data_IF_890505342984
#
_entry.id   IF_890505342984
#
_cell.length_a   1.000
_cell.length_b   1.000
_cell.length_c   1.000
_cell.angle_alpha   90.00
_cell.angle_beta   90.00
_cell.angle_gamma   90.00
#
_symmetry.space_group_name_H-M   'P 1'
#
loop_
_entity.id
_entity.type
_entity.pdbx_description
1 polymer ?
#
# COMPACT_ATOMS: atom_id res chain seq x y z
N UNK A 1 2.40 -74.92 -19.33
CA UNK A 1 3.42 -73.21 -19.42
C UNK A 1 2.33 -72.29 -20.16
N UNK A 2 1.27 -71.93 -18.87
CA UNK A 2 0.71 -71.10 -19.49
C UNK A 2 1.14 -69.80 -18.65
N UNK A 3 1.20 -68.74 -19.83
CA UNK A 3 1.37 -67.09 -19.77
C UNK A 3 0.89 -66.52 -19.32
N UNK A 4 0.39 -65.69 -18.07
CA UNK A 4 0.22 -64.29 -17.98
C UNK A 4 0.38 -63.19 -18.49
N UNK A 5 -0.70 -62.64 -19.43
CA UNK A 5 -0.18 -61.21 -19.25
C UNK A 5 -0.72 -59.94 -18.49
N UNK A 6 0.75 -58.99 -18.04
CA UNK A 6 0.52 -58.23 -17.24
C UNK A 6 -0.52 -57.21 -17.64
N UNK A 7 -1.14 -56.71 -17.38
CA UNK A 7 -2.03 -55.65 -17.21
C UNK A 7 -1.25 -54.45 -17.07
N UNK A 8 -0.08 -53.39 -17.48
CA UNK A 8 0.22 -51.94 -17.29
C UNK A 8 -1.16 -50.84 -17.02
N UNK A 9 -1.65 -50.96 -16.04
CA UNK A 9 -1.96 -49.57 -15.41
C UNK A 9 -1.44 -48.49 -15.93
N UNK A 10 -1.46 -48.00 -16.75
CA UNK A 10 -0.86 -46.55 -16.67
C UNK A 10 -2.20 -45.47 -16.23
N UNK A 11 -1.80 -44.74 -14.45
CA UNK A 11 -2.26 -43.66 -13.87
C UNK A 11 -1.60 -42.64 -15.14
N UNK A 12 -2.59 -42.39 -15.82
CA UNK A 12 -2.94 -40.62 -16.11
C UNK A 12 -3.50 -40.04 -15.12
N UNK A 13 -2.83 -39.14 -14.88
CA UNK A 13 -2.35 -38.52 -13.28
C UNK A 13 -2.86 -37.22 -14.27
N UNK A 14 -4.16 -36.44 -14.56
CA UNK A 14 -4.34 -35.28 -14.91
C UNK A 14 -4.04 -34.14 -14.09
N UNK A 15 -3.24 -34.08 -14.80
CA UNK A 15 -2.61 -32.31 -14.21
C UNK A 15 -3.77 -31.09 -14.49
N UNK A 16 -4.18 -31.46 -13.77
CA UNK A 16 -5.39 -29.89 -13.48
C UNK A 16 -4.63 -28.79 -13.55
N UNK A 17 -4.29 -28.14 -14.78
CA UNK A 17 -3.44 -26.95 -14.95
C UNK A 17 -4.44 -26.15 -13.85
N UNK A 18 -3.28 -25.44 -12.87
CA UNK A 18 -3.77 -24.47 -12.09
C UNK A 18 -4.00 -23.22 -12.56
N UNK A 19 -5.43 -22.99 -12.49
CA UNK A 19 -5.92 -21.75 -13.12
C UNK A 19 -5.02 -20.70 -12.98
N UNK A 20 -4.73 -19.71 -13.44
CA UNK A 20 -3.91 -18.52 -13.66
C UNK A 20 -4.77 -17.36 -12.44
N UNK A 21 -3.64 -17.49 -11.46
CA UNK A 21 -4.36 -16.21 -10.54
C UNK A 21 -4.98 -14.87 -10.92
N UNK A 22 -6.51 -14.78 -10.25
CA UNK A 22 -6.99 -13.41 -11.18
C UNK A 22 -6.15 -11.92 -11.28
N UNK A 23 -6.59 -11.60 -11.93
CA UNK A 23 -5.68 -10.28 -12.00
C UNK A 23 -5.50 -9.09 -11.22
N UNK A 24 -4.41 -8.36 -10.76
CA UNK A 24 -4.73 -7.60 -9.37
C UNK A 24 -5.74 -7.01 -10.02
N UNK A 25 -6.54 -5.97 -8.78
CA UNK A 25 -8.14 -5.17 -8.38
C UNK A 25 -7.71 -4.12 -7.80
N UNK A 26 -7.72 -2.99 -9.09
CA UNK A 26 -8.08 -1.97 -7.98
C UNK A 26 -9.19 -1.28 -7.43
N UNK A 27 -9.01 -0.95 -6.25
CA UNK A 27 -10.40 -0.60 -5.61
C UNK A 27 -9.76 0.99 -4.73
N UNK A 28 -10.94 1.58 -4.81
CA UNK A 28 -11.10 2.86 -4.13
C UNK A 28 -11.64 3.30 -3.05
N UNK A 29 -11.48 4.39 -2.86
CA UNK A 29 -12.14 5.21 -1.74
C UNK A 29 -12.33 6.21 -2.00
N UNK A 30 -13.57 7.08 -2.21
CA UNK A 30 -14.10 8.03 -2.57
C UNK A 30 -14.31 8.90 -1.43
N UNK A 31 -14.00 10.35 -1.24
CA UNK A 31 -15.01 10.82 -0.56
C UNK A 31 -16.45 10.97 -1.05
N UNK A 32 -17.52 11.54 0.14
CA UNK A 32 -18.83 11.23 -0.03
C UNK A 32 -19.33 12.82 -0.89
N UNK A 33 -20.23 12.88 -1.23
CA UNK A 33 -20.33 14.10 -1.90
C UNK A 33 -19.52 14.84 -2.86
N UNK A 34 -19.22 13.79 -3.65
CA UNK A 34 -18.10 14.49 -4.57
C UNK A 34 -18.39 13.67 -6.05
N UNK A 35 -18.37 14.24 -7.41
CA UNK A 35 -18.05 13.42 -8.23
C UNK A 35 -16.97 12.76 -8.64
N UNK A 36 -16.04 12.04 -7.79
CA UNK A 36 -14.40 11.45 -7.97
C UNK A 36 -14.50 10.24 -8.26
N UNK A 37 -15.58 9.34 -7.91
CA UNK A 37 -16.13 7.61 -8.09
C UNK A 37 -15.88 7.67 -9.52
N UNK A 38 -15.20 6.38 -9.84
CA UNK A 38 -14.60 5.72 -11.00
C UNK A 38 -15.53 4.59 -10.57
N UNK A 39 -16.98 4.21 -11.11
CA UNK A 39 -17.89 3.32 -11.30
C UNK A 39 -17.11 1.92 -11.77
N UNK A 40 -16.39 1.87 -12.20
CA UNK A 40 -15.95 0.58 -12.58
C UNK A 40 -14.81 0.03 -11.42
N UNK A 41 -14.55 0.64 -10.32
CA UNK A 41 -13.53 0.20 -9.54
C UNK A 41 -14.70 0.32 -8.58
N UNK A 42 -14.33 -1.30 -7.72
CA UNK A 42 -14.80 -1.39 -6.33
C UNK A 42 -14.45 -0.49 -5.15
N UNK A 43 -15.63 -0.19 -4.04
CA UNK A 43 -14.68 0.21 -3.00
C UNK A 43 -14.52 -0.69 -1.70
N UNK A 44 -13.12 0.32 -1.16
CA UNK A 44 -12.61 -0.64 -0.11
C UNK A 44 -13.68 -0.58 1.11
N UNK A 45 -14.62 -0.27 1.41
CA UNK A 45 -15.43 -0.48 2.35
C UNK A 45 -15.73 -1.38 1.96
N UNK A 46 -16.59 -2.04 0.89
CA UNK A 46 -16.95 -3.32 0.49
C UNK A 46 -15.96 -4.80 0.32
N UNK A 47 -15.04 -4.34 -0.39
CA UNK A 47 -13.87 -5.00 -0.52
C UNK A 47 -13.26 -5.67 0.77
N UNK A 48 -13.15 -4.89 1.87
CA UNK A 48 -12.30 -5.39 2.47
C UNK A 48 -12.77 -6.31 3.79
N UNK A 49 -14.72 -5.98 4.09
CA UNK A 49 -15.03 -7.02 4.87
C UNK A 49 -15.44 -8.50 4.06
N UNK A 50 -15.42 -8.07 2.59
CA UNK A 50 -15.73 -9.44 1.54
C UNK A 50 -14.46 -10.34 2.19
N UNK A 51 -13.46 -10.03 1.69
CA UNK A 51 -11.73 -10.65 1.89
C UNK A 51 -11.28 -11.14 3.18
N UNK A 52 -12.15 -10.51 4.52
CA UNK A 52 -12.26 -11.03 5.97
C UNK A 52 -12.84 -12.13 6.20
N UNK A 53 -14.38 -11.61 5.60
CA UNK A 53 -15.43 -12.74 5.83
C UNK A 53 -14.88 -13.99 5.30
N UNK A 54 -14.01 -13.79 3.80
CA UNK A 54 -13.63 -14.89 2.92
C UNK A 54 -12.54 -15.80 3.99
N UNK A 55 -11.76 -15.77 4.61
CA UNK A 55 -10.67 -16.01 5.60
C UNK A 55 -10.94 -17.42 6.39
N UNK A 56 -10.56 -18.52 6.19
CA UNK A 56 -10.44 -19.19 6.88
C UNK A 56 -9.64 -20.16 8.49
N UNK A 57 -8.29 -19.65 7.41
CA UNK A 57 -6.90 -19.68 8.62
C UNK A 57 -6.18 -18.66 9.34
N UNK A 58 -5.97 -17.27 8.61
CA UNK A 58 -5.22 -15.90 8.99
C UNK A 58 -5.69 -14.83 8.38
N UNK A 59 -5.32 -14.07 9.04
CA UNK A 59 -5.49 -12.31 8.54
C UNK A 59 -4.50 -12.53 9.39
N UNK A 60 -3.39 -11.70 8.48
CA UNK A 60 -2.25 -10.80 8.98
C UNK A 60 -2.41 -9.40 8.94
N UNK A 61 -2.41 -8.39 9.36
CA UNK A 61 -2.88 -6.79 9.04
C UNK A 61 -1.54 -5.90 10.08
N UNK A 62 -0.77 -5.22 9.01
CA UNK A 62 -0.45 -4.29 9.30
C UNK A 62 -0.59 -3.00 8.98
N UNK A 63 -0.95 -1.88 9.97
CA UNK A 63 -1.75 -0.52 9.65
C UNK A 63 -0.95 0.36 10.59
N UNK A 64 -0.84 1.24 10.52
CA UNK A 64 -0.41 2.62 10.98
C UNK A 64 -1.06 2.82 11.91
N UNK A 65 -2.21 3.54 11.90
CA UNK A 65 -3.07 3.34 13.30
C UNK A 65 -5.03 2.69 12.97
N UNK A 66 -5.85 2.61 13.64
CA UNK A 66 -7.00 2.23 13.61
C UNK A 66 -7.81 3.24 14.38
N UNK A 67 -8.79 4.10 13.47
CA UNK A 67 -9.63 5.04 14.48
C UNK A 67 -11.23 5.12 13.69
N UNK A 68 -12.12 4.47 14.37
CA UNK A 68 -13.70 4.48 13.97
C UNK A 68 -14.25 5.80 14.48
N UNK A 69 -14.98 6.03 13.86
CA UNK A 69 -15.85 7.30 13.45
C UNK A 69 -16.49 7.39 15.21
N UNK A 70 -17.05 8.89 15.06
CA UNK A 70 -17.57 9.70 16.21
C UNK A 70 -19.25 8.77 16.31
N UNK A 71 -19.55 8.80 15.32
CA UNK A 71 -20.91 7.78 15.20
C UNK A 71 -20.43 6.56 14.77
N UNK A 72 -19.80 5.46 15.41
CA UNK A 72 -19.58 4.57 15.51
C UNK A 72 -20.17 3.24 14.78
N UNK A 73 -21.59 3.01 14.81
CA UNK A 73 -22.48 2.56 13.97
C UNK A 73 -23.01 2.85 12.90
N UNK A 74 -22.74 4.55 12.40
CA UNK A 74 -22.94 4.63 11.24
C UNK A 74 -21.28 4.74 10.26
N UNK A 75 -20.51 4.46 11.10
CA UNK A 75 -19.08 4.54 10.32
C UNK A 75 -18.75 3.23 9.26
N UNK A 76 -18.22 4.26 8.42
CA UNK A 76 -18.08 3.00 7.02
C UNK A 76 -16.99 1.97 7.39
N UNK A 77 -15.94 2.15 9.00
CA UNK A 77 -15.13 1.22 9.04
C UNK A 77 -15.81 0.42 9.93
N UNK A 78 -17.17 0.37 10.07
CA UNK A 78 -17.46 -0.50 11.52
C UNK A 78 -17.93 -1.84 10.38
N UNK A 79 -18.32 -2.48 9.30
CA UNK A 79 -18.34 -3.48 8.81
C UNK A 79 -17.04 -4.35 8.87
N UNK A 80 -16.37 -3.31 8.55
CA UNK A 80 -14.62 -4.27 8.29
C UNK A 80 -14.05 -4.41 9.90
N UNK A 81 -14.59 -3.77 11.19
CA UNK A 81 -13.89 -4.42 12.70
C UNK A 81 -15.41 -5.61 13.35
N UNK A 82 -16.55 -5.66 12.82
CA UNK A 82 -17.34 -6.69 12.75
C UNK A 82 -16.93 -8.14 12.12
N UNK A 83 -16.48 -7.70 10.97
CA UNK A 83 -15.67 -8.89 10.09
C UNK A 83 -14.89 -9.52 10.43
N UNK A 84 -13.46 -9.18 11.29
CA UNK A 84 -12.54 -9.45 12.41
C UNK A 84 -12.72 -10.16 13.23
N UNK A 85 -14.40 -9.80 13.82
CA UNK A 85 -14.78 -10.14 15.40
C UNK A 85 -15.46 -10.98 14.83
N UNK A 86 -15.98 -10.82 13.73
CA UNK A 86 -16.89 -12.82 13.11
C UNK A 86 -15.72 -13.71 12.67
N UNK A 87 -14.49 -13.21 12.06
CA UNK A 87 -13.28 -14.23 11.76
C UNK A 87 -12.81 -14.91 13.29
N UNK A 88 -12.77 -14.32 14.24
CA UNK A 88 -12.04 -14.75 15.37
C UNK A 88 -13.04 -15.33 15.85
N UNK A 89 -14.28 -15.34 15.99
CA UNK A 89 -15.55 -16.00 16.46
C UNK A 89 -15.54 -18.16 15.49
N UNK A 90 -15.18 -17.21 14.55
CA UNK A 90 -14.85 -18.26 13.72
C UNK A 90 -13.68 -19.63 13.79
N UNK A 91 -12.79 -19.09 14.62
CA UNK A 91 -11.47 -19.30 14.40
C UNK A 91 -10.34 -19.35 13.86
N UNK A 92 -10.06 -18.04 13.17
CA UNK A 92 -9.61 -17.55 12.51
C UNK A 92 -8.34 -17.07 12.92
N UNK A 93 -7.16 -17.35 13.08
CA UNK A 93 -5.86 -16.56 13.74
C UNK A 93 -5.61 -15.16 13.43
N UNK A 94 -5.60 -14.06 13.89
CA UNK A 94 -5.42 -12.86 13.62
C UNK A 94 -4.07 -12.76 14.58
N UNK A 95 -3.24 -12.20 13.57
CA UNK A 95 -2.14 -11.27 13.80
C UNK A 95 -2.55 -9.25 13.58
N UNK A 96 -2.28 -8.57 14.52
CA UNK A 96 -2.08 -7.07 14.36
C UNK A 96 -1.01 -6.18 14.26
N UNK A 97 -0.23 -5.63 14.25
CA UNK A 97 0.48 -4.46 13.82
C UNK A 97 0.23 -3.40 13.57
N UNK A 98 0.31 -2.59 14.80
CA UNK A 98 0.48 -1.17 15.11
C UNK A 98 1.36 -0.12 15.23
N UNK A 99 1.52 0.67 14.52
CA UNK A 99 2.63 1.86 14.95
C UNK A 99 2.21 2.42 16.32
N UNK A 100 3.42 2.06 17.09
CA UNK A 100 3.50 2.21 19.00
C UNK A 100 2.96 3.97 18.92
N UNK A 101 3.41 4.89 17.97
CA UNK A 101 3.11 6.28 18.09
C UNK A 101 1.42 6.49 18.03
N UNK A 102 0.74 5.81 17.34
CA UNK A 102 -0.66 6.08 17.05
C UNK A 102 -1.66 5.42 18.20
N UNK A 103 -1.23 4.29 19.11
CA UNK A 103 -2.22 4.24 19.89
C UNK A 103 -3.04 4.90 20.29
N UNK A 104 -2.92 5.97 21.20
CA UNK A 104 -3.80 6.75 21.34
C UNK A 104 -4.77 7.75 20.69
N UNK A 105 -4.77 7.60 19.36
CA UNK A 105 -5.59 8.01 18.24
C UNK A 105 -7.09 7.62 18.65
N UNK A 106 -7.42 6.01 18.88
CA UNK A 106 -8.38 5.65 19.56
C UNK A 106 -8.27 4.50 20.15
N UNK A 107 -8.04 4.57 21.37
CA UNK A 107 -7.82 3.52 22.45
C UNK A 107 -9.18 2.34 22.58
N UNK A 108 -10.36 2.86 22.39
CA UNK A 108 -11.34 2.11 21.98
C UNK A 108 -11.40 1.16 21.00
N UNK A 109 -11.03 1.73 19.91
CA UNK A 109 -10.99 0.58 18.83
C UNK A 109 -9.59 -0.47 19.09
N UNK A 110 -8.30 0.25 19.29
CA UNK A 110 -7.64 -0.63 19.67
C UNK A 110 -8.26 -2.09 20.57
N UNK A 111 -8.30 -1.37 21.73
CA UNK A 111 -9.09 -2.36 22.90
C UNK A 111 -10.09 -3.63 22.15
N UNK A 112 -11.00 -3.02 21.34
CA UNK A 112 -11.97 -3.90 20.14
C UNK A 112 -11.34 -4.85 19.50
N UNK A 113 -9.97 -4.36 18.87
CA UNK A 113 -8.95 -5.37 18.26
C UNK A 113 -8.17 -6.42 18.95
N UNK A 114 -7.80 -5.90 20.21
CA UNK A 114 -7.14 -6.97 20.57
C UNK A 114 -8.73 -8.05 22.38
N UNK A 115 -9.80 -7.34 21.75
CA UNK A 115 -10.75 -8.63 22.40
C UNK A 115 -11.44 -9.45 21.33
N UNK A 116 -10.64 -9.39 20.43
CA UNK A 116 -11.02 -10.37 19.19
C UNK A 116 -10.47 -11.53 19.64
N UNK A 117 -11.50 -12.76 19.90
CA UNK A 117 -11.18 -14.12 20.38
C UNK A 117 -9.65 -14.40 19.47
N UNK A 118 -8.56 -15.27 19.45
CA UNK A 118 -7.80 -15.62 19.01
C UNK A 118 -6.73 -14.43 18.43
N UNK A 119 -6.89 -13.24 18.28
CA UNK A 119 -6.19 -11.72 17.74
C UNK A 119 -4.54 -11.74 18.86
N UNK A 120 -3.53 -11.61 17.98
CA UNK A 120 -2.46 -11.26 18.66
C UNK A 120 -1.85 -9.93 18.65
N UNK A 121 -2.19 -8.85 19.00
CA UNK A 121 -1.87 -7.46 18.72
C UNK A 121 -0.58 -7.11 19.03
N UNK A 122 0.02 -6.71 18.24
CA UNK A 122 1.83 -6.16 18.71
C UNK A 122 2.13 -4.67 18.33
N UNK A 123 2.66 -3.88 18.77
CA UNK A 123 2.86 -2.94 18.59
C UNK A 123 4.08 -2.63 17.77
N UNK A 124 4.66 -1.81 16.70
CA UNK A 124 5.70 -1.62 15.53
C UNK A 124 6.46 -0.58 16.26
N UNK A 125 7.86 -0.43 16.73
CA UNK A 125 8.38 0.99 17.10
C UNK A 125 9.48 0.57 16.30
N UNK A 126 10.01 1.44 15.41
CA UNK A 126 11.74 1.52 15.38
C UNK A 126 12.62 2.22 15.70
N UNK A 127 12.19 3.22 16.79
CA UNK A 127 12.67 4.24 17.43
C UNK A 127 12.80 5.43 16.61
N UNK A 128 13.63 6.43 17.16
CA UNK A 128 13.83 7.93 16.89
C UNK A 128 12.62 8.04 16.12
N UNK A 129 13.00 8.77 14.68
CA UNK A 129 11.24 9.01 13.92
C UNK A 129 10.57 8.10 12.88
N UNK A 130 11.03 6.89 13.07
CA UNK A 130 10.48 5.79 12.20
C UNK A 130 9.29 5.54 12.73
N UNK A 131 7.88 5.39 11.57
CA UNK A 131 6.79 4.80 12.50
C UNK A 131 6.33 3.22 11.10
N UNK A 132 5.72 2.53 11.65
CA UNK A 132 4.68 1.44 10.71
C UNK A 132 3.75 2.58 10.21
N UNK A 133 4.17 2.84 8.50
CA UNK A 133 3.30 3.73 7.66
C UNK A 133 2.57 2.90 6.65
N UNK A 134 3.08 1.85 6.56
CA UNK A 134 2.45 0.56 5.92
C UNK A 134 0.74 0.35 6.03
N UNK A 135 0.21 0.06 5.30
CA UNK A 135 -1.47 -0.04 4.85
C UNK A 135 -1.39 -1.61 3.91
N UNK A 136 -1.50 -2.65 4.85
CA UNK A 136 -1.96 -3.78 4.43
C UNK A 136 -2.32 -5.28 4.96
N UNK A 137 -3.23 -6.17 4.49
CA UNK A 137 -3.35 -6.90 5.50
C UNK A 137 -3.52 -8.72 4.00
N UNK A 138 -3.44 -9.20 5.07
CA UNK A 138 -2.98 -10.74 4.37
C UNK A 138 -4.30 -12.00 4.38
N UNK A 139 -4.83 -12.57 4.09
CA UNK A 139 -5.97 -13.31 4.23
C UNK A 139 -5.55 -14.82 3.35
N UNK A 140 -5.18 -15.78 4.61
CA UNK A 140 -5.06 -16.91 4.26
C UNK A 140 -2.94 -17.38 3.75
N UNK A 141 -2.58 -16.17 3.86
CA UNK A 141 -1.20 -15.96 3.05
C UNK A 141 -1.51 -16.24 1.66
N UNK A 142 -2.52 -16.02 1.05
CA UNK A 142 -3.27 -16.22 -0.03
C UNK A 142 -3.51 -15.44 -0.87
N UNK A 143 -4.23 -14.29 -0.77
CA UNK A 143 -4.98 -12.83 -1.26
C UNK A 143 -4.37 -12.03 -0.29
N UNK A 144 -4.09 -10.81 -0.49
CA UNK A 144 -3.57 -9.50 0.08
C UNK A 144 -4.13 -8.19 -0.36
N UNK A 145 -4.18 -7.18 0.09
CA UNK A 145 -4.70 -5.75 -0.10
C UNK A 145 -3.35 -4.66 0.44
N UNK A 146 -3.17 -3.92 -0.64
CA UNK A 146 -2.22 -2.70 -0.35
C UNK A 146 -2.68 -1.76 -0.63
N UNK A 147 -2.76 -0.56 0.11
CA UNK A 147 -3.40 0.74 -0.37
C UNK A 147 -2.78 1.84 0.57
N UNK A 148 -3.07 3.40 0.03
CA UNK A 148 -3.24 4.17 0.77
C UNK A 148 -4.29 4.64 1.99
N UNK A 149 -5.51 3.52 1.28
CA UNK A 149 -5.95 3.42 3.13
C UNK A 149 -5.74 3.47 4.21
N UNK A 150 -5.54 4.20 5.32
CA UNK A 150 -5.54 3.68 7.07
C UNK A 150 -6.72 2.53 7.14
N UNK A 151 -6.85 1.76 8.55
CA UNK A 151 -7.80 1.63 9.02
C UNK A 151 -8.85 2.39 9.75
N UNK A 152 -9.34 3.31 8.83
CA UNK A 152 -9.99 4.70 9.24
C UNK A 152 -11.30 4.89 8.63
N UNK A 153 -12.56 5.03 8.94
CA UNK A 153 -13.77 5.68 8.84
C UNK A 153 -13.17 6.49 8.00
N UNK A 154 -12.20 7.74 7.91
CA UNK A 154 -12.32 8.21 7.00
C UNK A 154 -11.79 8.17 5.60
N UNK A 155 -10.36 7.50 6.10
CA UNK A 155 -9.99 6.61 4.69
C UNK A 155 -10.90 6.06 3.41
N UNK A 156 -12.13 5.42 4.25
CA UNK A 156 -13.18 4.61 3.80
C UNK A 156 -14.73 5.35 3.29
N UNK A 157 -14.44 7.10 3.45
CA UNK A 157 -15.63 7.61 3.52
C UNK A 157 -15.65 8.90 2.99
N UNK A 158 -14.33 9.64 3.72
CA UNK A 158 -14.38 10.57 3.77
C UNK A 158 -12.40 11.46 2.94
N UNK A 159 -11.50 10.48 2.19
CA UNK A 159 -10.57 10.64 1.50
C UNK A 159 -10.63 9.99 0.37
N UNK A 160 -9.93 10.83 -0.83
CA UNK A 160 -9.65 9.76 -1.89
C UNK A 160 -8.34 8.78 -1.87
N UNK A 161 -8.60 7.66 -1.74
CA UNK A 161 -7.35 6.89 -2.11
C UNK A 161 -7.50 5.68 -3.23
N UNK A 162 -6.42 4.68 -3.09
CA UNK A 162 -6.35 3.88 -3.95
C UNK A 162 -5.54 2.59 -3.49
N UNK A 163 -5.79 1.29 -3.65
CA UNK A 163 -5.36 0.32 -2.71
C UNK A 163 -5.67 -0.58 -4.18
N UNK A 164 -4.92 -1.45 -3.99
CA UNK A 164 -4.63 -3.40 -4.76
C UNK A 164 -5.36 -4.38 -3.97
N UNK A 165 -5.95 -5.12 -4.46
CA UNK A 165 -6.53 -6.52 -4.30
C UNK A 165 -5.92 -7.46 -5.10
N UNK A 166 -5.00 -8.39 -4.41
CA UNK A 166 -4.16 -9.39 -5.36
C UNK A 166 -3.96 -10.91 -4.44
N UNK A 167 -4.11 -11.75 -5.62
CA UNK A 167 -3.33 -13.32 -5.24
C UNK A 167 -2.27 -13.59 -6.25
N UNK A 168 -1.81 -12.43 -6.51
CA UNK A 168 -0.45 -13.19 -7.27
C UNK A 168 1.03 -13.44 -6.69
N UNK A 169 1.24 -14.47 -6.67
CA UNK A 169 2.27 -15.03 -5.69
C UNK A 169 3.29 -13.87 -5.51
N UNK A 170 3.99 -13.80 -6.71
CA UNK A 170 5.32 -12.67 -6.67
C UNK A 170 5.35 -11.00 -6.29
N UNK A 171 3.71 -10.87 -5.58
CA UNK A 171 3.36 -9.90 -4.47
C UNK A 171 2.90 -10.71 -3.27
N UNK A 172 2.74 -11.23 -2.85
CA UNK A 172 1.61 -11.81 -1.93
C UNK A 172 2.80 -12.78 -1.15
N UNK A 173 3.91 -13.54 -1.33
CA UNK A 173 4.98 -14.12 -0.72
C UNK A 173 6.42 -12.91 -0.06
N UNK A 174 6.67 -12.10 -1.13
CA UNK A 174 7.10 -10.95 -0.49
C UNK A 174 6.57 -10.09 0.51
N UNK A 175 5.16 -10.24 0.55
CA UNK A 175 4.41 -9.04 1.22
C UNK A 175 4.33 -9.88 2.49
N UNK A 176 4.31 -11.22 2.54
CA UNK A 176 4.34 -12.69 4.13
C UNK A 176 5.22 -11.78 4.63
N UNK A 177 6.73 -11.99 3.47
CA UNK A 177 7.97 -12.52 4.42
C UNK A 177 7.98 -10.85 4.82
N UNK A 178 8.05 -9.57 4.42
CA UNK A 178 7.86 -8.52 5.07
C UNK A 178 6.87 -8.18 6.61
N UNK A 179 5.68 -9.11 6.58
CA UNK A 179 5.31 -9.00 7.55
C UNK A 179 5.86 -9.81 8.57
N UNK A 180 6.26 -11.06 8.35
CA UNK A 180 6.97 -12.08 9.32
C UNK A 180 8.36 -11.84 9.89
N UNK A 181 8.79 -11.02 8.97
CA UNK A 181 9.97 -9.66 9.28
C UNK A 181 9.49 -8.62 10.66
N UNK A 182 8.72 -8.02 9.79
CA UNK A 182 8.12 -6.67 11.00
C UNK A 182 7.16 -7.58 12.65
N UNK A 183 6.91 -8.46 12.31
CA UNK A 183 6.35 -9.25 13.16
C UNK A 183 7.27 -9.89 14.53
N UNK A 184 8.61 -10.58 13.80
CA UNK A 184 9.66 -11.21 15.04
C UNK A 184 10.23 -10.12 15.61
N UNK A 185 10.65 -8.58 14.78
CA UNK A 185 11.01 -7.24 14.82
C UNK A 185 10.57 -6.90 16.18
N UNK A 186 8.91 -6.86 15.98
CA UNK A 186 8.09 -6.57 17.06
C UNK A 186 8.46 -6.88 18.57
N UNK A 187 8.46 -8.34 18.17
CA UNK A 187 8.66 -9.10 19.53
C UNK A 187 9.89 -8.79 20.27
N UNK A 188 11.25 -8.76 19.49
CA UNK A 188 12.37 -9.40 19.94
C UNK A 188 12.90 -7.33 19.73
N UNK A 189 12.84 -6.67 19.17
CA UNK A 189 13.00 -5.32 18.86
C UNK A 189 14.77 -5.03 17.96
N UNK A 190 15.02 -6.95 18.15
CA UNK A 190 16.50 -7.18 17.81
C UNK A 190 16.05 -7.02 15.72
N UNK A 191 17.48 -6.11 15.20
CA UNK A 191 16.97 -5.96 13.89
C UNK A 191 17.57 -7.29 13.25
N UNK A 192 16.74 -7.55 12.26
CA UNK A 192 16.86 -9.34 11.54
C UNK A 192 18.48 -8.40 10.88
N UNK A 193 19.28 -9.32 11.18
CA UNK A 193 20.55 -9.73 9.83
C UNK A 193 20.36 -10.65 8.76
N UNK A 194 20.27 -9.54 7.76
CA UNK A 194 20.03 -10.58 6.65
C UNK A 194 21.00 -10.29 5.80
N UNK A 195 21.42 -11.59 4.85
CA UNK A 195 22.37 -11.35 4.05
C UNK A 195 21.86 -10.28 2.68
N UNK A 196 23.01 -9.74 2.23
CA UNK A 196 22.87 -8.88 1.23
C UNK A 196 22.00 -9.86 -0.25
N UNK A 197 20.87 -8.91 -0.37
CA UNK A 197 20.15 -9.94 -1.44
C UNK A 197 21.01 -9.90 -2.81
N UNK A 198 21.50 -11.01 -3.60
CA UNK A 198 21.50 -10.82 -5.07
C UNK A 198 20.73 -10.03 -5.66
N UNK A 199 21.25 -9.07 -6.74
CA UNK A 199 20.96 -8.27 -7.80
C UNK A 199 20.03 -9.02 -8.75
N UNK A 200 18.63 -9.23 -8.86
CA UNK A 200 18.06 -9.51 -9.87
C UNK A 200 18.35 -9.21 -11.32
N UNK A 201 18.89 -9.60 -12.37
CA UNK A 201 19.50 -8.83 -13.80
C UNK A 201 17.92 -8.58 -14.58
N UNK A 202 16.95 -8.78 -14.13
CA UNK A 202 15.55 -8.51 -15.04
C UNK A 202 14.32 -7.90 -14.11
N UNK A 203 13.73 -7.23 -14.64
CA UNK A 203 12.75 -6.22 -14.18
C UNK A 203 11.59 -7.16 -13.99
N UNK A 204 10.96 -8.10 -13.03
CA UNK A 204 9.36 -8.69 -12.90
C UNK A 204 8.10 -7.90 -13.42
N UNK A 205 7.30 -8.86 -14.09
CA UNK A 205 5.96 -8.07 -14.37
C UNK A 205 5.32 -7.77 -12.57
N UNK A 206 5.70 -8.17 -12.14
CA UNK A 206 5.22 -7.66 -10.85
C UNK A 206 6.57 -8.21 -9.59
N UNK A 207 6.71 -6.46 -9.04
CA UNK A 207 7.62 -6.25 -7.82
C UNK A 207 7.06 -5.57 -7.08
N UNK A 208 7.82 -6.06 -5.64
CA UNK A 208 7.10 -5.25 -4.38
C UNK A 208 8.31 -5.46 -3.50
N UNK A 209 8.27 -3.76 -3.04
CA UNK A 209 9.51 -3.14 -2.67
C UNK A 209 9.22 -2.90 -1.66
N UNK A 210 10.07 -2.59 -0.42
CA UNK A 210 10.03 -1.89 0.66
C UNK A 210 10.63 -1.18 1.14
N UNK A 211 10.39 -0.18 2.65
CA UNK A 211 11.55 0.40 3.29
C UNK A 211 11.05 0.39 4.45
N UNK A 212 12.25 0.97 5.68
CA UNK A 212 13.48 1.07 5.04
C UNK A 212 14.26 -0.08 5.04
N UNK A 213 15.17 0.30 4.09
CA UNK A 213 15.99 -1.38 2.84
C UNK A 213 16.80 -1.55 4.41
N UNK A 214 17.03 -1.31 5.38
CA UNK A 214 17.79 -2.26 6.32
C UNK A 214 17.14 -3.18 6.62
N UNK A 215 15.26 -3.52 6.59
CA UNK A 215 14.70 -3.96 7.66
C UNK A 215 14.11 -5.04 6.64
N UNK A 216 14.59 -4.69 5.25
CA UNK A 216 13.92 -5.47 3.71
C UNK A 216 14.37 -7.25 3.91
N UNK A 217 13.46 -8.25 4.20
CA UNK A 217 14.01 -9.30 4.18
C UNK A 217 14.71 -9.82 2.40
N UNK A 218 15.54 -10.66 2.71
CA UNK A 218 15.87 -11.57 1.47
C UNK A 218 14.87 -11.50 0.56
N UNK A 219 15.61 -11.15 -1.45
CA UNK A 219 14.65 -10.90 -2.25
C UNK A 219 13.68 -9.40 -2.33
N UNK A 220 13.49 -8.65 -1.43
CA UNK A 220 12.74 -7.53 -1.57
C UNK A 220 13.42 -5.98 -1.16
N UNK A 221 13.59 -5.72 -2.45
CA UNK A 221 14.22 -4.53 -3.38
C UNK A 221 14.04 -3.39 -2.21
N UNK A 222 14.95 -2.10 -1.99
CA UNK A 222 14.43 -1.19 -1.65
C UNK A 222 13.54 -0.22 -2.19
N UNK A 223 12.28 0.32 -1.80
CA UNK A 223 11.59 1.28 -2.67
C UNK A 223 12.50 2.74 -2.79
N UNK A 224 13.25 3.11 -1.93
CA UNK A 224 14.41 4.27 -2.74
C UNK A 224 15.45 3.88 -3.63
N UNK A 225 15.48 2.68 -4.36
CA UNK A 225 16.33 2.48 -5.33
C UNK A 225 15.73 2.09 -6.75
N UNK A 226 14.37 1.72 -6.23
CA UNK A 226 13.62 0.61 -7.27
C UNK A 226 12.64 2.58 -8.10
N UNK A 227 12.42 2.99 -7.10
CA UNK A 227 11.54 4.40 -7.56
C UNK A 227 12.38 5.07 -8.35
N UNK A 228 13.71 5.45 -7.96
CA UNK A 228 14.39 6.80 -9.06
C UNK A 228 14.23 5.51 -10.40
N UNK A 229 15.34 4.55 -10.67
CA UNK A 229 15.12 3.62 -11.50
C UNK A 229 13.92 3.57 -12.31
N UNK A 230 12.88 3.55 -12.14
CA UNK A 230 11.53 3.83 -12.68
C UNK A 230 11.37 4.96 -13.47
N UNK A 231 11.25 5.97 -12.76
CA UNK A 231 11.48 7.39 -13.33
C UNK A 231 12.58 7.70 -14.55
N UNK A 232 13.53 7.30 -13.73
CA UNK A 232 14.46 7.28 -15.27
C UNK A 232 14.40 6.30 -16.53
N UNK A 233 13.65 5.35 -16.43
CA UNK A 233 13.25 4.64 -17.71
C UNK A 233 12.03 5.28 -18.47
N UNK A 234 11.76 6.06 -17.83
CA UNK A 234 10.09 6.76 -18.46
C UNK A 234 10.58 7.30 -19.54
N UNK A 235 9.76 7.43 -21.31
CA UNK A 235 10.38 7.55 -22.34
C UNK A 235 9.24 8.83 -22.70
N UNK A 236 7.70 8.56 -22.25
CA UNK A 236 6.40 9.15 -22.79
C UNK A 236 6.01 10.41 -21.81
N UNK A 237 5.67 9.81 -20.90
CA UNK A 237 4.83 10.54 -19.64
C UNK A 237 5.16 9.78 -17.89
N UNK A 238 5.12 10.76 -17.33
CA UNK A 238 4.79 10.36 -15.56
C UNK A 238 4.02 11.21 -15.30
N UNK A 239 2.68 10.56 -14.51
CA UNK A 239 1.96 10.74 -13.62
C UNK A 239 1.46 10.15 -12.55
N UNK A 240 2.02 11.54 -11.57
CA UNK A 240 2.02 10.93 -10.57
C UNK A 240 1.28 11.78 -9.31
N UNK A 241 0.43 11.16 -8.45
CA UNK A 241 -0.76 11.48 -7.07
C UNK A 241 -0.07 10.96 -6.20
N UNK A 242 -0.32 12.19 -5.22
CA UNK A 242 0.53 12.39 -3.56
C UNK A 242 0.01 13.07 -2.31
N UNK A 243 -0.64 12.77 -1.73
CA UNK A 243 -1.00 13.71 -0.46
C UNK A 243 0.08 14.89 -0.08
N UNK A 244 1.38 14.14 0.33
CA UNK A 244 2.35 15.30 0.27
C UNK A 244 3.70 14.32 -0.76
N UNK A 245 4.72 15.54 -1.26
CA UNK A 245 5.59 15.76 -2.19
C UNK A 245 6.40 16.79 -1.08
N UNK A 246 7.90 16.16 -0.46
CA UNK A 246 8.41 17.15 0.00
C UNK A 246 9.76 16.53 -0.31
N UNK A 247 11.02 17.36 -1.07
CA UNK A 247 11.92 17.27 -1.16
C UNK A 247 12.79 17.85 0.06
N UNK A 248 12.32 17.87 1.38
CA UNK A 248 13.22 18.97 1.94
C UNK A 248 12.87 17.99 3.20
N UNK A 249 14.43 17.32 3.83
CA UNK A 249 14.16 16.53 5.47
C UNK A 249 14.12 17.60 6.27
N UNK A 250 13.56 16.79 7.33
CA UNK A 250 14.04 17.80 8.56
C UNK A 250 13.80 19.07 8.86
N UNK A 251 12.78 19.55 7.79
CA UNK A 251 12.35 21.00 7.22
C UNK A 251 13.62 21.85 7.17
N UNK A 252 14.95 21.59 6.69
CA UNK A 252 15.56 22.56 6.35
C UNK A 252 16.81 21.56 5.15
N UNK A 253 17.30 20.65 5.30
CA UNK A 253 18.03 19.78 4.70
C UNK A 253 17.26 19.04 3.02
N UNK A 254 17.91 20.20 2.01
CA UNK A 254 17.15 19.25 0.65
C UNK A 254 17.88 17.73 0.46
N UNK A 255 16.32 17.18 -0.21
CA UNK A 255 16.59 15.72 -0.39
C UNK A 255 15.95 15.54 -1.70
N UNK A 256 17.39 15.07 -2.71
CA UNK A 256 16.76 15.45 -3.92
C UNK A 256 16.69 14.31 -4.80
N UNK A 257 16.43 13.84 -3.99
CA UNK A 257 16.35 12.06 -4.89
C UNK A 257 15.43 12.06 -5.83
N UNK A 258 13.96 11.87 -5.56
CA UNK A 258 12.76 12.14 -6.44
C UNK A 258 12.96 13.35 -6.63
N UNK A 259 13.04 14.64 -6.04
CA UNK A 259 12.74 15.96 -7.27
C UNK A 259 13.77 15.89 -8.52
N UNK A 260 15.12 15.36 -8.07
CA UNK A 260 16.08 15.27 -9.32
C UNK A 260 15.42 14.22 -10.60
N UNK A 261 14.96 12.83 -9.79
CA UNK A 261 14.69 12.22 -10.93
C UNK A 261 13.51 12.41 -11.68
N UNK A 262 12.65 13.41 -11.57
CA UNK A 262 11.55 14.43 -12.17
C UNK A 262 11.89 14.83 -13.33
N UNK A 263 13.11 16.00 -12.85
CA UNK A 263 13.60 17.08 -13.39
C UNK A 263 14.53 16.48 -14.47
N UNK A 264 14.67 15.28 -14.33
CA UNK A 264 16.06 14.51 -15.51
C UNK A 264 15.22 14.23 -16.52
N UNK A 265 13.69 13.33 -15.94
CA UNK A 265 13.17 13.04 -16.94
C UNK A 265 11.92 14.12 -18.12
N UNK A 266 11.98 15.31 -16.83
CA UNK A 266 11.51 16.34 -18.18
C UNK A 266 12.70 17.04 -18.98
N UNK A 267 13.37 17.24 -18.50
CA UNK A 267 15.25 17.30 -19.60
C UNK A 267 15.40 16.03 -20.80
N UNK A 268 14.94 14.93 -20.48
CA UNK A 268 14.51 14.25 -21.50
C UNK A 268 13.58 14.37 -22.59
N UNK A 269 12.48 14.95 -22.03
CA UNK A 269 11.46 15.51 -22.72
C UNK A 269 10.16 14.65 -22.26
N UNK A 270 10.29 14.04 -21.21
CA UNK A 270 9.61 13.62 -20.69
C UNK A 270 8.36 14.18 -19.96
N UNK A 271 6.89 13.90 -20.23
CA UNK A 271 5.93 14.76 -20.03
C UNK A 271 5.41 14.39 -18.50
N UNK A 272 5.91 15.18 -17.29
CA UNK A 272 5.43 15.09 -16.12
C UNK A 272 4.05 15.47 -15.47
N UNK A 273 3.10 15.12 -15.05
CA UNK A 273 2.04 15.37 -14.51
C UNK A 273 1.88 15.07 -12.74
N UNK A 274 2.77 15.91 -11.82
CA UNK A 274 2.62 15.95 -10.64
C UNK A 274 1.26 16.70 -9.70
N UNK A 275 0.46 15.71 -9.41
CA UNK A 275 -1.29 16.16 -8.68
C UNK A 275 -0.60 15.58 -6.80
N UNK A 276 -0.58 16.69 -5.97
CA UNK A 276 -0.59 16.79 -5.35
C UNK A 276 -2.17 17.66 -4.21
N UNK A 277 -2.20 17.24 -3.61
CA UNK A 277 -2.65 17.76 -1.83
C UNK A 277 -2.86 18.87 -1.62
N UNK A 278 -3.70 19.85 -1.37
CA UNK A 278 -3.76 21.56 -0.96
C UNK A 278 -2.69 21.56 0.29
N UNK A 279 -2.29 20.48 0.96
CA UNK A 279 -1.31 20.20 2.07
C UNK A 279 0.04 20.60 1.98
N UNK A 280 0.28 20.59 0.82
CA UNK A 280 1.52 21.22 0.08
C UNK A 280 1.64 22.59 -0.30
N UNK A 281 0.77 23.65 -0.41
CA UNK A 281 0.44 24.92 -0.30
C UNK A 281 1.66 25.65 0.59
N UNK A 282 1.68 24.80 1.54
CA UNK A 282 3.02 25.66 3.27
C UNK A 282 4.17 25.72 2.58
N UNK A 283 5.05 26.31 2.83
CA UNK A 283 6.25 26.61 2.75
C UNK A 283 7.11 25.56 3.91
N UNK A 284 8.14 24.51 3.35
CA UNK A 284 8.97 25.43 2.10
C UNK A 284 8.86 24.04 0.61
N UNK A 285 7.50 23.15 0.94
CA UNK A 285 6.87 22.56 -0.24
C UNK A 285 6.28 23.16 -1.11
N UNK A 286 5.29 23.91 -1.26
CA UNK A 286 5.34 25.29 -2.15
C UNK A 286 5.88 25.32 -3.05
N UNK A 287 7.38 26.21 -2.29
CA UNK A 287 8.39 26.98 -3.26
C UNK A 287 9.20 25.39 -4.18
N UNK A 288 9.40 24.43 -3.47
CA UNK A 288 9.49 23.17 -4.59
C UNK A 288 8.99 23.01 -5.76
N UNK A 289 7.66 22.95 -5.12
CA UNK A 289 6.56 22.75 -6.14
C UNK A 289 6.08 23.68 -7.73
N UNK A 290 6.63 25.24 -7.24
CA UNK A 290 6.57 26.31 -7.95
C UNK A 290 8.12 25.75 -8.52
N UNK A 291 9.09 25.36 -8.22
CA UNK A 291 10.56 25.45 -8.70
C UNK A 291 10.24 24.20 -9.79
N UNK A 292 9.84 23.19 -9.58
CA UNK A 292 9.95 22.22 -10.28
C UNK A 292 8.14 22.45 -11.96
N UNK A 293 7.38 23.30 -11.89
CA UNK A 293 6.49 24.25 -12.21
C UNK A 293 7.28 24.73 -13.62
N UNK A 294 8.25 25.41 -13.26
CA UNK A 294 8.86 26.67 -14.03
C UNK A 294 9.65 25.44 -15.35
N UNK A 295 9.50 24.32 -15.22
CA UNK A 295 10.43 23.56 -15.75
C UNK A 295 9.47 23.08 -17.41
N UNK A 296 10.32 23.32 -18.56
CA UNK A 296 9.69 22.48 -19.88
C UNK A 296 9.11 21.17 -19.49
N UNK A 297 7.68 20.75 -19.57
CA UNK A 297 7.04 19.51 -19.95
C UNK A 297 6.80 19.19 -18.24
N UNK A 298 6.39 19.99 -17.89
CA UNK A 298 6.26 19.72 -16.11
C UNK A 298 4.80 20.70 -15.68
N UNK A 299 3.98 19.79 -15.66
CA UNK A 299 2.72 20.73 -15.10
C UNK A 299 2.67 19.82 -13.52
N UNK A 300 2.13 20.96 -12.55
CA UNK A 300 1.92 20.35 -11.35
C UNK A 300 0.28 20.85 -10.89
N UNK A 301 -0.46 19.98 -10.34
CA UNK A 301 -1.91 20.40 -9.99
C UNK A 301 -1.79 20.40 -8.66
N UNK A 302 -2.43 21.46 -8.05
CA UNK A 302 -3.16 20.55 -6.47
C UNK A 302 -4.79 20.95 -6.27
N UNK A 303 -4.82 19.55 -5.84
CA UNK A 303 -6.68 19.37 -5.60
C UNK A 303 -6.28 19.63 -3.74
N UNK A 304 -7.59 20.67 -3.81
CA UNK A 304 -8.11 20.51 -2.78
C UNK A 304 -9.96 19.96 -2.77
N UNK A 305 -9.78 19.14 -1.82
CA UNK A 305 -11.67 18.68 -2.10
C UNK A 305 -12.73 19.31 -1.17
N UNK A 306 -13.29 19.99 -1.33
CA UNK A 306 -14.42 20.71 -0.58
C UNK A 306 -15.33 19.81 0.77
N UNK A 307 -15.53 20.76 2.05
CA UNK A 307 -15.83 20.28 2.81
C UNK A 307 -16.90 19.27 2.94
N UNK A 308 -17.27 18.46 3.55
CA UNK A 308 -19.00 17.80 3.40
C UNK A 308 -19.70 18.42 4.02
N UNK A 309 -21.13 18.31 3.86
CA UNK A 309 -22.34 18.93 4.10
C UNK A 309 -22.23 18.82 5.79
N UNK A 310 -21.60 18.02 6.13
CA UNK A 310 -21.48 17.78 7.78
C UNK A 310 -20.74 18.56 8.14
N UNK A 311 -19.87 19.63 7.69
CA UNK A 311 -18.71 20.69 7.88
C UNK A 311 -17.52 20.20 8.07
N UNK A 312 -16.76 20.72 8.42
CA UNK A 312 -15.22 20.33 8.80
C UNK A 312 -15.07 18.71 9.40
N UNK A 313 -14.70 18.06 8.95
CA UNK A 313 -13.77 16.54 9.43
C UNK A 313 -12.09 16.77 9.04
N UNK A 314 -11.57 16.67 10.65
CA UNK A 314 -10.19 16.89 10.65
C UNK A 314 -9.53 15.71 9.80
N UNK A 315 -8.36 15.94 9.06
CA UNK A 315 -7.39 15.17 8.39
C UNK A 315 -8.54 14.12 7.29
N UNK A 316 -9.33 14.71 6.47
CA UNK A 316 -10.44 14.58 5.62
C UNK A 316 -10.65 15.10 4.23
N UNK A 317 -11.62 14.82 3.27
CA UNK A 317 -11.38 15.56 2.12
C UNK A 317 -10.13 15.86 1.63
N UNK A 318 -9.10 15.17 1.03
CA UNK A 318 -8.35 15.39 0.62
C UNK A 318 -7.45 13.82 -0.34
N UNK A 319 -7.12 13.95 -1.55
CA UNK A 319 -6.52 13.17 -2.01
C UNK A 319 -5.41 12.22 -1.03
N UNK A 320 -5.38 11.35 -0.96
CA UNK A 320 -4.57 10.53 0.03
C UNK A 320 -3.54 9.61 -0.98
N UNK A 321 -4.03 8.87 -2.31
CA UNK A 321 -3.30 8.03 -3.06
C UNK A 321 -1.91 8.70 -2.82
N UNK A 322 -1.19 7.40 -3.37
CA UNK A 322 0.20 7.29 -3.64
C UNK A 322 0.55 6.61 -4.83
N UNK A 323 -0.15 7.30 -6.06
CA UNK A 323 0.11 6.27 -7.31
C UNK A 323 0.53 7.19 -8.40
N UNK A 324 1.90 6.75 -8.90
CA UNK A 324 2.04 6.46 -10.59
C UNK A 324 1.89 5.35 -11.18
N UNK A 325 2.12 6.52 -12.60
CA UNK A 325 1.67 5.80 -13.92
C UNK A 325 2.56 6.47 -14.99
N UNK A 326 3.36 5.11 -15.87
CA UNK A 326 4.75 5.80 -16.38
C UNK A 326 4.20 5.25 -18.04
N UNK A 327 4.12 5.51 -18.79
CA UNK A 327 4.02 5.31 -20.07
C UNK A 327 2.97 4.99 -20.44
N UNK A 328 1.42 5.24 -19.67
CA UNK A 328 0.31 4.21 -19.70
C UNK A 328 0.68 2.75 -19.11
N UNK A 329 1.70 2.23 -19.01
CA UNK A 329 1.41 0.48 -18.95
C UNK A 329 2.11 0.03 -17.18
N UNK A 330 2.52 1.48 -16.89
CA UNK A 330 3.20 0.51 -15.59
C UNK A 330 2.60 1.98 -14.21
N UNK A 331 2.28 0.55 -13.66
CA UNK A 331 1.67 1.50 -12.42
C UNK A 331 2.71 1.25 -11.00
N UNK A 332 2.59 2.16 -10.51
CA UNK A 332 3.46 2.19 -8.89
C UNK A 332 2.40 2.68 -7.97
N UNK A 333 2.08 2.31 -7.04
CA UNK A 333 1.26 1.75 -5.60
C UNK A 333 1.88 1.86 -4.74
N UNK A 334 1.19 2.31 -3.32
CA UNK A 334 2.14 2.19 -2.39
C UNK A 334 1.67 3.35 -0.99
N UNK A 335 2.60 2.98 0.13
CA UNK A 335 2.09 3.69 1.07
C UNK A 335 2.72 4.64 1.57
N UNK A 336 4.07 5.05 0.61
CA UNK A 336 4.79 6.05 0.98
C UNK A 336 4.44 7.15 0.46
N UNK A 337 4.33 8.44 1.41
CA UNK A 337 4.23 9.76 0.74
C UNK A 337 6.08 10.05 0.04
N UNK A 338 6.11 11.13 -0.69
CA UNK A 338 7.37 11.38 -1.16
C UNK A 338 8.20 12.16 -0.49
N UNK A 339 8.79 11.86 0.44
CA UNK A 339 9.78 12.23 1.73
C UNK A 339 10.72 11.35 2.06
N UNK A 340 11.60 11.96 2.63
CA UNK A 340 13.25 11.18 2.71
C UNK A 340 12.45 9.82 4.45
N UNK A 341 11.99 10.23 5.08
CA UNK A 341 11.70 9.61 5.86
C UNK A 341 10.59 8.23 5.71
N UNK A 342 9.76 8.71 4.86
CA UNK A 342 9.26 7.56 4.19
C UNK A 342 9.99 6.43 3.80
N UNK A 343 11.05 6.44 3.37
CA UNK A 343 12.03 5.82 2.14
C UNK A 343 13.37 5.07 3.22
N UNK A 344 13.56 5.70 4.46
CA UNK A 344 14.52 5.82 5.08
C UNK A 344 14.79 5.64 6.71
N UNK A 345 13.29 5.81 6.82
CA UNK A 345 13.30 5.59 8.47
C UNK A 345 11.89 4.66 8.45
N UNK A 346 10.85 5.16 7.68
CA UNK A 346 9.62 4.42 8.18
C UNK A 346 9.45 3.59 7.21
N UNK A 347 8.11 1.93 7.65
CA UNK A 347 8.09 0.80 7.29
C UNK A 347 7.29 1.50 6.34
N UNK A 348 7.16 0.81 4.99
CA UNK A 348 6.65 1.17 3.67
C UNK A 348 6.52 0.21 2.97
N UNK A 349 5.37 -0.33 2.19
CA UNK A 349 5.62 -1.28 1.05
C UNK A 349 4.81 -0.44 -0.01
N UNK A 350 5.39 -0.96 -1.43
CA UNK A 350 5.11 -0.14 -2.40
C UNK A 350 4.69 -1.40 -3.34
N UNK A 351 4.04 -0.95 -5.03
CA UNK A 351 3.86 -2.38 -5.63
C UNK A 351 4.09 -1.70 -6.78
N UNK A 352 4.86 -2.55 -7.69
CA UNK A 352 4.86 -1.87 -9.06
C UNK A 352 4.52 -2.97 -10.13
N UNK A 353 3.68 -2.56 -11.34
CA UNK A 353 3.29 -3.62 -11.76
C UNK A 353 3.67 -2.87 -13.22
N UNK A 354 4.21 -3.99 -13.92
CA UNK A 354 4.59 -3.50 -15.57
C UNK A 354 3.75 -4.20 -16.46
N UNK A 355 2.95 -3.64 -17.51
CA UNK A 355 2.03 -3.98 -18.46
C UNK A 355 0.47 -4.09 -17.38
N UNK A 356 0.73 -2.94 -16.44
CA UNK A 356 -1.14 -2.84 -15.77
C UNK A 356 -2.14 -2.53 -17.09
N UNK A 357 -3.40 -3.01 -17.43
CA UNK A 357 -4.04 -2.83 -17.89
C UNK A 357 -5.26 -2.34 -17.12
N UNK A 358 -5.36 -0.46 -17.43
CA UNK A 358 -5.98 0.57 -17.04
C UNK A 358 -7.75 -0.10 -17.34
N UNK A 359 -8.50 -0.16 -16.85
CA UNK A 359 -9.69 -0.26 -16.84
C UNK A 359 -9.95 0.87 -18.44
N UNK A 360 -10.64 0.11 -19.43
CA UNK A 360 -10.41 0.80 -20.76
C UNK A 360 -11.59 1.85 -20.52
N UNK A 361 -12.10 2.75 -20.97
CA UNK A 361 -13.32 3.58 -21.08
C UNK A 361 -14.33 3.08 -21.83
#
# INVERSE_FOLDING_TARGET
MRRRPWLLILLLAAMAGAAEPPKPQLVQSVPVETGLEDPRLPHAKDVWPEMIRAARRSIDLAEFYVTNGPDRAASALEPVLRALEEAGARGVRLRVLLSARMLDQDPASVARLRAIPGAELRTFDLGGRGILHAKYFLVDGEEAFVGSQNLDWRALQHIHETGLRFRTPELVRPLASIFETDWSFSGSRLRPAFPKAAASPARPAFELVASPPFLNPPGVRAALEALPELLGQAKERIRVQLLTYSPVAGRVRFWPLLDNALRAAAVRGVKVQLMVADWNLEKPAVDHLKSLALLPNVEVGVVAIPEAAAGHIPYARVIHSKTMVVDGGLLWLGTSNWGEDYFTESRNVEIGIVRFDLPTR
#
